data_IF_519324923094
#
_entry.id   IF_519324923094
#
_cell.length_a   1.000
_cell.length_b   1.000
_cell.length_c   1.000
_cell.angle_alpha   90.00
_cell.angle_beta   90.00
_cell.angle_gamma   90.00
#
_symmetry.space_group_name_H-M   'P 1'
#
loop_
_entity.id
_entity.type
_entity.pdbx_description
1 polymer ?
#
# COMPACT_ATOMS: atom_id res chain seq x y z
N UNK A 1 -38.03 2.56 11.18
CA UNK A 1 -37.24 3.85 11.31
C UNK A 1 -36.16 3.46 10.35
N UNK A 2 -36.20 3.90 9.38
CA UNK A 2 -34.87 4.01 8.26
C UNK A 2 -34.03 4.79 8.06
N UNK A 3 -33.17 4.88 8.39
CA UNK A 3 -32.12 6.38 8.08
C UNK A 3 -31.23 5.70 7.09
N UNK A 4 -31.71 6.39 5.65
CA UNK A 4 -30.60 6.84 4.66
C UNK A 4 -29.50 7.58 5.13
N UNK A 5 -28.42 6.30 5.42
CA UNK A 5 -27.05 7.14 4.86
C UNK A 5 -26.28 7.25 3.36
N UNK A 6 -27.12 8.36 2.93
CA UNK A 6 -26.74 9.31 1.85
C UNK A 6 -24.99 9.33 2.00
N UNK A 7 -24.13 8.81 0.88
CA UNK A 7 -22.92 8.84 1.28
C UNK A 7 -22.38 10.51 1.16
N UNK A 8 -21.55 10.82 2.18
CA UNK A 8 -20.76 11.63 1.71
C UNK A 8 -19.42 11.45 0.61
N UNK A 9 -19.68 12.41 -0.54
CA UNK A 9 -18.42 12.19 -1.49
C UNK A 9 -17.47 12.84 -0.55
N UNK A 10 -16.26 11.61 -0.21
CA UNK A 10 -15.00 12.11 0.39
C UNK A 10 -13.80 11.37 -1.10
N UNK A 11 -14.01 12.95 -1.98
CA UNK A 11 -13.07 13.14 -2.62
C UNK A 11 -12.14 13.81 -1.38
N UNK A 12 -10.92 12.63 -0.98
CA UNK A 12 -9.43 13.41 -0.28
C UNK A 12 -8.58 14.30 -1.35
N UNK A 13 -9.58 15.66 -1.37
CA UNK A 13 -8.70 16.33 -1.69
C UNK A 13 -6.63 16.67 -0.77
N UNK A 14 -6.36 16.76 -1.55
CA UNK A 14 -4.96 17.17 -0.65
C UNK A 14 -5.37 18.90 -1.34
N UNK A 15 -5.52 19.73 -0.32
CA UNK A 15 -5.62 21.12 -1.11
C UNK A 15 -4.23 21.43 -1.04
N UNK A 16 -3.88 22.10 -2.16
CA UNK A 16 -2.73 23.31 -2.86
C UNK A 16 -2.74 24.22 -1.66
N UNK A 17 -1.74 23.99 -0.75
CA UNK A 17 -1.04 24.90 0.14
C UNK A 17 -0.07 25.68 -1.00
N UNK A 18 -0.14 26.63 -2.02
CA UNK A 18 0.84 27.48 -2.41
C UNK A 18 2.36 27.31 -1.35
N UNK A 19 3.12 27.01 -1.53
CA UNK A 19 4.58 27.70 -1.00
C UNK A 19 5.16 28.38 -2.22
N UNK A 20 5.56 29.66 -1.80
CA UNK A 20 6.24 30.38 -2.87
C UNK A 20 7.98 30.23 -2.63
N UNK A 21 8.35 29.56 -3.76
CA UNK A 21 9.95 29.17 -4.46
C UNK A 21 10.23 28.54 -5.11
N UNK A 22 10.82 28.07 -6.19
CA UNK A 22 10.96 27.03 -7.27
C UNK A 22 11.22 25.55 -6.40
N UNK A 23 10.67 25.11 -5.97
CA UNK A 23 10.92 23.80 -6.08
C UNK A 23 10.37 22.83 -7.54
N UNK A 24 10.95 21.66 -7.92
CA UNK A 24 10.58 21.09 -9.09
C UNK A 24 9.06 20.28 -8.66
N UNK A 25 7.76 20.64 -9.37
CA UNK A 25 6.41 20.18 -9.36
C UNK A 25 6.72 18.57 -9.15
N UNK A 26 6.49 18.10 -7.67
CA UNK A 26 6.19 16.87 -7.68
C UNK A 26 4.65 16.86 -8.43
N UNK A 27 4.27 15.76 -9.24
CA UNK A 27 3.52 15.35 -9.99
C UNK A 27 2.20 14.28 -8.62
N UNK A 28 0.96 15.16 -8.70
CA UNK A 28 0.03 15.14 -7.86
C UNK A 28 -0.66 13.72 -8.14
N UNK A 29 -0.33 12.70 -7.72
CA UNK A 29 -1.66 11.59 -7.91
C UNK A 29 -2.63 11.98 -7.36
N UNK A 30 -3.85 12.09 -7.91
CA UNK A 30 -5.12 12.20 -7.11
C UNK A 30 -5.90 10.47 -7.53
N UNK A 31 -6.03 9.93 -6.45
CA UNK A 31 -6.58 8.61 -6.44
C UNK A 31 -7.94 8.86 -6.98
N UNK A 32 -8.14 8.48 -8.01
CA UNK A 32 -10.12 8.53 -8.24
C UNK A 32 -10.98 7.69 -8.69
N UNK A 33 -12.15 7.37 -7.91
CA UNK A 33 -12.76 6.46 -7.59
C UNK A 33 -13.16 5.98 -9.01
N UNK A 34 -13.06 4.68 -9.00
CA UNK A 34 -13.35 4.01 -10.42
C UNK A 34 -14.54 4.36 -10.90
N UNK A 35 -15.12 4.16 -10.15
CA UNK A 35 -17.18 4.05 -10.47
C UNK A 35 -17.53 5.37 -11.01
N UNK A 36 -16.99 6.63 -11.18
CA UNK A 36 -17.46 7.64 -11.96
C UNK A 36 -17.65 7.52 -13.31
N UNK A 37 -19.01 7.57 -13.74
CA UNK A 37 -19.69 7.19 -15.25
C UNK A 37 -18.38 8.43 -15.94
N UNK A 38 -18.03 8.69 -16.02
CA UNK A 38 -17.66 9.42 -16.65
C UNK A 38 -15.57 9.36 -16.77
N UNK A 39 -15.24 8.72 -15.82
CA UNK A 39 -14.04 7.67 -15.80
C UNK A 39 -14.11 6.84 -16.54
N UNK A 40 -15.52 5.97 -16.03
CA UNK A 40 -15.77 4.78 -16.97
C UNK A 40 -15.95 4.74 -18.43
N UNK A 41 -16.68 6.03 -18.85
CA UNK A 41 -16.37 6.36 -20.49
C UNK A 41 -15.06 6.98 -20.88
N UNK A 42 -14.44 7.47 -20.25
CA UNK A 42 -12.87 7.64 -20.52
C UNK A 42 -12.30 6.40 -20.65
N UNK A 43 -11.98 5.36 -20.17
CA UNK A 43 -11.53 4.22 -19.95
C UNK A 43 -12.07 3.41 -21.31
N UNK A 44 -13.47 3.05 -21.40
CA UNK A 44 -13.65 2.86 -22.35
C UNK A 44 -13.55 2.87 -23.73
N UNK A 45 -13.31 4.37 -23.86
CA UNK A 45 -12.54 5.19 -25.18
C UNK A 45 -11.34 5.17 -25.37
N UNK A 46 -10.45 4.58 -24.53
CA UNK A 46 -9.09 4.19 -24.88
C UNK A 46 -9.12 2.85 -25.79
N UNK A 47 -8.64 3.32 -26.94
CA UNK A 47 -8.44 2.07 -28.50
C UNK A 47 -7.07 0.77 -27.81
N UNK A 48 -7.65 -0.61 -28.31
CA UNK A 48 -7.36 -1.51 -27.33
C UNK A 48 -5.43 -1.62 -28.02
N UNK A 49 -5.11 -0.78 -29.04
CA UNK A 49 -3.59 -0.72 -29.52
C UNK A 49 -2.63 0.26 -28.10
N UNK A 50 -3.30 1.05 -27.85
CA UNK A 50 -2.89 1.67 -26.48
C UNK A 50 -2.64 1.22 -25.27
N UNK A 51 -3.07 0.23 -24.93
CA UNK A 51 -2.56 -0.50 -23.89
C UNK A 51 -1.29 -1.54 -23.88
N UNK A 52 -0.07 -0.80 -22.97
CA UNK A 52 1.23 -1.72 -22.96
C UNK A 52 0.97 -2.49 -22.03
N UNK A 53 1.67 -3.77 -22.33
CA UNK A 53 1.75 -4.91 -20.84
C UNK A 53 3.06 -4.23 -20.29
N UNK A 54 2.50 -4.53 -18.75
CA UNK A 54 3.73 -4.61 -18.22
C UNK A 54 4.00 -5.36 -17.18
N UNK A 55 5.02 -5.54 -16.38
CA UNK A 55 5.78 -6.41 -15.43
C UNK A 55 4.46 -6.29 -14.34
N UNK A 56 4.08 -7.39 -14.17
CA UNK A 56 2.96 -7.74 -12.70
C UNK A 56 3.03 -9.06 -12.46
N UNK A 57 2.86 -9.67 -11.57
CA UNK A 57 3.31 -10.75 -10.84
C UNK A 57 2.85 -12.02 -11.29
N UNK A 58 2.24 -12.56 -12.28
CA UNK A 58 2.20 -13.12 -13.28
C UNK A 58 2.63 -13.22 -15.08
N UNK A 59 3.24 -11.81 -14.98
CA UNK A 59 4.01 -11.45 -16.57
C UNK A 59 5.12 -12.76 -16.68
N UNK A 60 5.09 -13.07 -17.84
CA UNK A 60 6.23 -13.56 -18.61
C UNK A 60 6.59 -13.19 -19.50
N UNK A 61 8.23 -13.64 -19.62
CA UNK A 61 8.62 -12.77 -20.86
C UNK A 61 8.86 -14.17 -21.98
N UNK A 62 7.86 -13.83 -23.32
CA UNK A 62 7.59 -14.91 -24.41
C UNK A 62 8.83 -14.46 -25.35
N UNK A 63 9.93 -15.74 -25.39
CA UNK A 63 11.44 -15.84 -26.03
C UNK A 63 10.86 -15.83 -27.88
N UNK A 64 9.82 -16.31 -28.19
CA UNK A 64 9.20 -16.30 -29.34
C UNK A 64 8.87 -15.37 -30.08
N UNK A 65 8.05 -14.71 -29.25
CA UNK A 65 7.40 -13.54 -30.02
C UNK A 65 8.16 -12.27 -29.74
N UNK A 66 8.91 -12.11 -28.41
CA UNK A 66 9.85 -11.25 -28.45
C UNK A 66 9.11 -10.33 -27.45
N UNK A 67 8.17 -10.57 -26.80
CA UNK A 67 7.33 -9.82 -25.91
C UNK A 67 6.89 -10.12 -24.33
N UNK A 68 6.39 -9.13 -23.87
CA UNK A 68 6.08 -9.24 -22.34
C UNK A 68 4.48 -9.62 -22.67
N UNK A 69 3.83 -11.13 -22.25
CA UNK A 69 2.86 -11.14 -21.98
C UNK A 69 2.14 -11.08 -20.32
N UNK A 70 1.55 -10.43 -20.52
CA UNK A 70 1.36 -10.15 -19.04
C UNK A 70 -0.48 -9.88 -18.82
N UNK A 71 -1.02 -10.49 -17.40
CA UNK A 71 -2.47 -10.28 -16.98
C UNK A 71 -3.08 -8.32 -17.12
N UNK A 72 -1.85 -7.76 -16.94
CA UNK A 72 -1.77 -6.26 -16.81
C UNK A 72 -1.46 -5.48 -18.07
N UNK A 73 -2.10 -4.48 -17.98
CA UNK A 73 -1.80 -3.27 -19.20
C UNK A 73 -1.47 -2.25 -18.66
N UNK A 74 -0.76 -1.20 -19.05
CA UNK A 74 -1.77 0.66 -18.77
C UNK A 74 -1.37 1.69 -20.34
N UNK A 75 -2.51 1.97 -20.30
CA UNK A 75 -2.54 3.03 -21.15
C UNK A 75 -2.84 4.58 -20.19
N UNK A 76 -3.00 5.25 -21.19
CA UNK A 76 -3.21 7.02 -21.02
C UNK A 76 -4.53 7.95 -21.75
N UNK A 77 -4.73 8.26 -21.14
CA UNK A 77 -5.90 9.50 -21.60
C UNK A 77 -6.00 10.72 -21.36
N UNK A 78 -6.32 11.80 -22.15
CA UNK A 78 -6.57 13.19 -21.59
C UNK A 78 -8.05 13.35 -20.94
N UNK A 79 -8.01 13.77 -19.61
CA UNK A 79 -9.21 13.89 -18.77
C UNK A 79 -9.44 15.11 -18.22
N UNK A 80 -10.54 15.55 -18.27
CA UNK A 80 -10.96 16.94 -17.60
C UNK A 80 -11.80 16.47 -16.09
N UNK A 81 -10.71 16.64 -14.93
CA UNK A 81 -11.65 16.54 -13.75
C UNK A 81 -12.63 17.88 -13.64
N UNK A 82 -13.53 17.85 -12.61
CA UNK A 82 -14.19 18.85 -12.12
C UNK A 82 -15.33 20.06 -13.53
N UNK A 83 -15.15 19.63 -14.25
CA UNK A 83 -15.97 20.22 -15.58
C UNK A 83 -16.95 20.70 -15.09
N UNK A 84 -18.29 20.36 -14.43
CA UNK A 84 -19.73 20.42 -13.78
C UNK A 84 -19.09 21.96 -12.97
N UNK A 85 -17.59 22.31 -12.10
CA UNK A 85 -17.81 23.41 -11.40
C UNK A 85 -16.95 24.44 -11.87
N UNK A 86 -17.92 25.55 -12.19
CA UNK A 86 -17.47 26.76 -12.85
C UNK A 86 -16.31 27.29 -12.11
N UNK A 87 -14.98 27.23 -13.04
CA UNK A 87 -13.83 27.63 -12.96
C UNK A 87 -12.57 27.14 -11.85
N UNK A 88 -13.51 25.15 -11.87
CA UNK A 88 -12.74 24.88 -11.37
C UNK A 88 -12.16 23.29 -12.24
N UNK A 89 -12.84 23.49 -13.32
CA UNK A 89 -11.83 22.42 -14.46
C UNK A 89 -10.26 22.15 -14.26
N UNK A 90 -9.95 21.09 -14.92
CA UNK A 90 -8.29 20.69 -14.53
C UNK A 90 -8.49 19.88 -15.91
N UNK A 91 -7.66 20.07 -17.01
CA UNK A 91 -7.46 18.62 -17.64
C UNK A 91 -5.93 18.46 -17.30
N UNK A 92 -5.81 16.80 -17.18
CA UNK A 92 -4.77 16.40 -16.60
C UNK A 92 -4.73 15.32 -17.50
N UNK A 93 -3.49 14.20 -17.33
CA UNK A 93 -3.40 12.96 -17.56
C UNK A 93 -3.90 11.73 -17.08
N UNK A 94 -5.05 11.04 -17.20
CA UNK A 94 -5.66 10.15 -16.75
C UNK A 94 -4.84 8.17 -16.86
N UNK A 95 -4.17 8.16 -16.02
CA UNK A 95 -3.00 7.05 -16.10
C UNK A 95 -3.83 5.86 -15.46
N UNK A 96 -4.23 4.39 -16.36
CA UNK A 96 -5.32 3.44 -16.48
C UNK A 96 -4.34 1.97 -16.62
N UNK A 97 -4.42 1.56 -15.35
CA UNK A 97 -3.99 -0.13 -14.80
C UNK A 97 -4.84 -0.80 -15.11
N UNK A 98 -5.17 -1.47 -15.90
CA UNK A 98 -6.25 -2.57 -16.34
C UNK A 98 -5.56 -3.80 -16.06
N UNK A 99 -6.34 -4.90 -15.17
CA UNK A 99 -5.87 -6.39 -14.71
C UNK A 99 -6.59 -7.38 -14.87
N UNK A 100 -6.55 -8.53 -15.99
CA UNK A 100 -7.53 -9.30 -16.24
C UNK A 100 -7.89 -10.12 -14.68
N UNK A 101 -9.30 -10.03 -14.92
CA UNK A 101 -10.24 -11.13 -13.89
C UNK A 101 -9.82 -12.54 -13.64
N UNK A 102 -9.09 -13.64 -13.39
CA UNK A 102 -9.24 -15.02 -13.19
C UNK A 102 -9.98 -15.45 -12.14
N UNK A 103 -11.06 -15.96 -12.78
CA UNK A 103 -11.57 -16.50 -11.71
C UNK A 103 -13.28 -16.33 -11.41
N UNK A 104 -14.17 -15.77 -11.95
CA UNK A 104 -15.55 -15.37 -11.63
C UNK A 104 -16.19 -15.55 -12.94
N UNK A 105 -16.09 -16.47 -13.62
CA UNK A 105 -16.77 -16.72 -14.71
C UNK A 105 -18.16 -17.86 -14.37
N UNK A 106 -19.10 -18.30 -14.46
CA UNK A 106 -19.75 -19.28 -13.47
C UNK A 106 -19.68 -20.11 -14.34
N UNK A 107 -19.44 -21.04 -13.89
CA UNK A 107 -19.34 -22.77 -14.66
C UNK A 107 -20.18 -22.90 -15.73
N UNK A 108 -19.73 -22.82 -16.98
CA UNK A 108 -20.56 -23.35 -18.08
C UNK A 108 -20.72 -21.71 -18.83
N UNK A 109 -20.35 -21.11 -18.46
CA UNK A 109 -20.18 -19.73 -19.66
C UNK A 109 -18.46 -19.78 -19.98
N UNK A 110 -18.43 -20.08 -20.90
CA UNK A 110 -17.23 -19.56 -21.78
C UNK A 110 -16.96 -18.26 -21.59
N UNK A 111 -15.20 -17.72 -21.37
CA UNK A 111 -14.71 -16.43 -21.15
C UNK A 111 -14.68 -15.89 -23.12
N UNK A 112 -16.17 -15.36 -23.66
CA UNK A 112 -16.61 -14.66 -24.39
C UNK A 112 -16.11 -13.28 -24.31
N UNK A 113 -15.68 -12.92 -23.23
CA UNK A 113 -15.14 -11.73 -22.89
C UNK A 113 -14.12 -11.47 -21.51
N UNK A 114 -13.14 -11.32 -22.01
CA UNK A 114 -12.20 -10.77 -20.90
C UNK A 114 -12.60 -9.82 -20.10
N UNK A 115 -13.05 -9.97 -18.49
CA UNK A 115 -13.44 -8.85 -17.47
C UNK A 115 -12.12 -8.37 -17.33
N UNK A 116 -12.13 -7.00 -17.03
CA UNK A 116 -10.85 -6.54 -16.55
C UNK A 116 -11.31 -5.52 -15.41
N UNK A 117 -10.29 -5.51 -14.18
CA UNK A 117 -10.45 -4.54 -13.13
C UNK A 117 -9.53 -3.39 -13.34
N UNK A 118 -9.91 -2.03 -13.19
CA UNK A 118 -9.40 -0.82 -13.84
C UNK A 118 -8.87 0.24 -12.83
N UNK A 119 -7.56 0.19 -12.25
CA UNK A 119 -7.66 1.40 -11.45
C UNK A 119 -7.10 2.46 -12.51
N UNK A 120 -6.82 3.66 -11.75
CA UNK A 120 -6.92 4.86 -12.47
C UNK A 120 -6.56 6.33 -11.73
N UNK A 121 -5.24 6.80 -12.36
CA UNK A 121 -4.96 7.55 -11.62
C UNK A 121 -4.36 8.89 -12.16
N UNK A 122 -5.69 10.15 -11.80
CA UNK A 122 -5.25 11.28 -12.45
C UNK A 122 -4.12 12.35 -11.98
N UNK A 123 -3.62 12.71 -13.12
CA UNK A 123 -1.96 13.50 -12.60
C UNK A 123 -1.36 14.24 -13.49
N UNK A 124 -0.80 15.46 -13.08
CA UNK A 124 0.26 16.22 -13.85
C UNK A 124 1.69 15.65 -14.15
N UNK A 125 1.71 14.50 -13.67
CA UNK A 125 2.89 13.77 -13.34
C UNK A 125 4.06 14.27 -14.78
N UNK A 126 5.27 14.64 -15.13
CA UNK A 126 6.20 14.68 -16.15
C UNK A 126 7.15 13.33 -16.46
N UNK A 127 6.90 12.25 -16.00
CA UNK A 127 7.40 11.06 -15.97
C UNK A 127 6.41 10.45 -17.46
N UNK A 128 7.08 9.36 -18.07
CA UNK A 128 6.62 8.69 -19.15
C UNK A 128 5.59 7.55 -18.11
N UNK A 129 4.59 7.42 -19.38
CA UNK A 129 3.08 6.63 -18.65
C UNK A 129 3.48 5.64 -17.64
N UNK A 130 4.50 4.58 -18.15
CA UNK A 130 4.90 3.32 -17.08
C UNK A 130 5.85 3.82 -15.99
N UNK A 131 6.59 5.09 -16.04
CA UNK A 131 7.29 5.77 -14.72
C UNK A 131 5.98 6.11 -13.91
N UNK A 132 5.02 6.79 -14.36
CA UNK A 132 4.52 6.93 -13.34
C UNK A 132 3.45 6.39 -12.83
N UNK A 133 2.80 5.25 -13.67
CA UNK A 133 2.28 4.01 -12.94
C UNK A 133 3.02 3.76 -12.27
N UNK A 134 3.84 3.04 -12.07
CA UNK A 134 5.38 2.48 -11.19
C UNK A 134 5.61 3.22 -10.11
N UNK A 135 5.58 4.85 -10.39
CA UNK A 135 5.28 5.77 -8.77
C UNK A 135 4.18 5.31 -8.10
N UNK A 136 3.09 5.56 -8.89
CA UNK A 136 1.56 5.92 -8.22
C UNK A 136 1.40 4.39 -7.65
N UNK A 137 1.46 3.53 -8.01
CA UNK A 137 1.80 2.30 -7.25
C UNK A 137 2.83 1.73 -6.23
N UNK A 138 3.41 2.39 -6.04
CA UNK A 138 4.79 2.23 -4.93
C UNK A 138 4.12 3.62 -3.79
N UNK A 139 3.22 4.35 -4.02
CA UNK A 139 2.38 5.13 -3.27
C UNK A 139 1.46 4.24 -2.29
N UNK A 140 1.15 2.95 -2.84
CA UNK A 140 -0.14 1.84 -2.20
C UNK A 140 1.00 1.32 -1.02
N UNK A 141 1.87 1.78 -0.51
CA UNK A 141 2.93 1.09 0.61
C UNK A 141 1.85 2.30 1.49
N UNK A 142 1.33 3.47 1.66
CA UNK A 142 0.46 4.57 2.37
C UNK A 142 -0.64 4.14 2.85
N UNK A 143 -1.27 3.31 2.35
CA UNK A 143 -2.80 2.73 2.35
C UNK A 143 -2.61 1.39 2.93
N UNK A 144 -1.18 0.76 3.26
CA UNK A 144 -0.92 -0.13 4.08
C UNK A 144 -0.34 0.35 5.04
N UNK A 145 -0.20 1.33 5.22
CA UNK A 145 0.66 1.70 6.63
C UNK A 145 -0.99 2.25 7.20
N UNK A 146 -1.47 3.07 6.52
CA UNK A 146 -3.24 3.09 6.98
C UNK A 146 -3.73 2.34 7.65
N UNK A 147 -4.36 1.42 6.94
CA UNK A 147 -4.79 -0.07 7.12
C UNK A 147 -4.16 -0.56 8.37
N UNK A 148 -2.41 -0.52 8.69
CA UNK A 148 -2.15 -1.38 9.95
C UNK A 148 -2.36 -0.18 11.37
N UNK A 149 -2.60 1.29 10.60
CA UNK A 149 -2.60 2.06 12.12
C UNK A 149 -4.27 1.68 12.04
N UNK A 150 -4.87 1.97 11.48
CA UNK A 150 -6.62 1.66 11.73
C UNK A 150 -6.65 -0.21 12.14
N UNK A 151 -6.04 -1.04 11.79
CA UNK A 151 -6.45 -1.98 12.13
C UNK A 151 -5.36 -2.20 13.83
N UNK A 152 -5.04 -1.20 14.44
CA UNK A 152 -4.16 -1.35 15.12
C UNK A 152 -4.65 0.03 16.52
N UNK A 153 -3.57 0.81 16.83
CA UNK A 153 -3.53 1.72 17.78
C UNK A 153 -4.50 3.27 17.13
N UNK A 154 -4.78 3.27 16.09
CA UNK A 154 -6.52 4.33 15.93
C UNK A 154 -7.36 3.42 15.12
N UNK A 155 -7.84 2.25 15.81
CA UNK A 155 -9.01 1.52 15.72
C UNK A 155 -9.96 2.86 16.44
N UNK A 156 -9.61 3.14 17.31
CA UNK A 156 -10.67 4.41 18.14
C UNK A 156 -9.64 5.24 19.18
N UNK A 157 -9.85 6.40 18.68
CA UNK A 157 -9.37 7.41 19.85
C UNK A 157 -9.21 7.49 21.46
N UNK A 158 -8.61 7.49 22.20
CA UNK A 158 -8.11 7.57 23.58
C UNK A 158 -9.09 8.67 24.20
N UNK A 159 -9.58 9.39 23.41
CA UNK A 159 -9.85 11.16 24.04
C UNK A 159 -10.84 11.84 23.41
N UNK A 160 -11.87 12.96 24.12
CA UNK A 160 -12.44 13.54 23.23
C UNK A 160 -11.57 14.68 22.94
N UNK A 161 -10.17 14.97 23.69
CA UNK A 161 -9.62 16.04 23.83
C UNK A 161 -8.06 16.05 22.19
N UNK A 162 -8.97 16.93 21.68
CA UNK A 162 -7.95 17.43 20.47
C UNK A 162 -6.33 16.70 20.75
N UNK A 163 -5.55 17.47 21.48
CA UNK A 163 -4.22 17.16 22.02
C UNK A 163 -3.76 16.32 22.31
N UNK A 164 -4.57 15.63 23.25
CA UNK A 164 -4.59 13.81 23.72
C UNK A 164 -4.13 13.27 22.42
N UNK A 165 -5.44 12.85 21.59
CA UNK A 165 -5.67 12.49 20.43
C UNK A 165 -4.40 13.13 19.16
N UNK A 166 -4.11 14.09 19.39
CA UNK A 166 -2.43 14.34 18.74
C UNK A 166 -1.87 13.20 19.26
N UNK A 167 -1.35 13.50 20.60
CA UNK A 167 -0.17 13.03 21.04
C UNK A 167 0.02 11.54 20.71
N UNK A 168 -1.44 11.00 20.65
CA UNK A 168 -1.56 9.50 20.44
C UNK A 168 -1.18 9.42 19.06
N UNK A 169 -1.88 10.06 18.30
CA UNK A 169 -1.18 9.92 16.72
C UNK A 169 0.31 10.06 16.69
N UNK A 170 0.84 10.26 17.37
CA UNK A 170 2.34 10.71 16.94
C UNK A 170 2.78 9.49 17.93
N UNK A 171 2.17 9.18 18.93
CA UNK A 171 3.23 7.64 19.44
C UNK A 171 2.51 7.04 18.74
N UNK A 172 1.06 6.68 18.12
CA UNK A 172 1.23 5.05 17.16
C UNK A 172 1.66 5.31 16.05
N UNK A 173 2.21 6.67 15.93
CA UNK A 173 2.93 6.95 14.01
C UNK A 173 4.79 6.40 14.36
N UNK A 174 5.17 6.74 15.59
CA UNK A 174 6.25 6.02 16.14
C UNK A 174 6.46 4.51 16.31
N UNK A 175 5.41 4.24 16.96
CA UNK A 175 5.42 2.55 17.36
C UNK A 175 5.47 1.61 16.06
N UNK A 176 3.95 2.33 15.02
CA UNK A 176 4.25 1.54 13.92
C UNK A 176 5.69 1.89 13.05
N UNK A 177 6.42 2.88 12.75
CA UNK A 177 7.75 2.60 12.77
C UNK A 177 8.66 1.74 13.23
N UNK A 178 8.60 1.88 14.34
CA UNK A 178 9.91 0.82 15.09
C UNK A 178 9.31 -0.87 14.94
N UNK A 179 8.01 -0.73 14.93
CA UNK A 179 7.49 -2.27 14.28
C UNK A 179 7.80 -2.76 13.15
N UNK A 180 7.97 -1.65 11.94
CA UNK A 180 8.33 -1.98 10.72
C UNK A 180 10.02 -2.04 11.01
N UNK A 181 10.22 -1.21 11.17
CA UNK A 181 12.02 -1.36 11.73
C UNK A 181 12.50 -2.85 12.29
N UNK A 182 11.75 -3.38 13.21
CA UNK A 182 11.94 -4.85 13.62
C UNK A 182 11.33 -5.95 12.25
N UNK A 183 10.25 -5.51 11.51
CA UNK A 183 10.25 -6.54 10.61
C UNK A 183 11.35 -6.53 9.73
N UNK A 184 11.86 -5.56 9.26
CA UNK A 184 13.15 -4.87 8.09
C UNK A 184 13.99 -6.00 8.85
N UNK A 185 14.80 -6.07 10.00
CA UNK A 185 15.66 -6.43 10.61
C UNK A 185 15.41 -8.10 10.95
N UNK A 186 14.28 -8.45 10.94
CA UNK A 186 13.64 -10.14 11.19
C UNK A 186 14.29 -10.63 9.67
N UNK A 187 13.53 -9.95 8.23
CA UNK A 187 13.94 -10.92 7.81
C UNK A 187 12.70 -10.05 6.60
N UNK A 188 13.06 -10.38 4.90
CA UNK A 188 12.42 -9.75 4.04
C UNK A 188 11.02 -9.98 4.10
N UNK A 189 10.56 -11.64 4.55
CA UNK A 189 8.96 -11.50 4.44
C UNK A 189 8.21 -10.95 5.78
N UNK A 190 8.97 -10.45 6.94
CA UNK A 190 8.30 -9.89 7.71
C UNK A 190 8.41 -8.29 7.29
N UNK A 191 9.45 -7.95 6.86
CA UNK A 191 9.67 -6.58 6.11
C UNK A 191 8.40 -5.96 5.02
N UNK A 192 7.82 -6.97 4.90
CA UNK A 192 7.13 -6.73 3.66
C UNK A 192 5.55 -7.31 4.57
N UNK A 193 5.24 -8.04 5.68
CA UNK A 193 4.48 -8.79 6.44
C UNK A 193 3.55 -7.48 6.81
N UNK A 194 1.78 -7.50 7.12
CA UNK A 194 1.10 -6.53 7.73
C UNK A 194 1.31 -6.01 9.35
N UNK A 195 1.64 -5.37 9.91
CA UNK A 195 1.84 -5.60 11.11
C UNK A 195 1.00 -6.14 12.78
N UNK A 196 0.34 -6.81 12.33
CA UNK A 196 -0.80 -7.69 13.01
C UNK A 196 0.53 -8.67 13.10
N UNK A 197 0.79 -9.67 11.93
CA UNK A 197 1.62 -10.31 11.47
C UNK A 197 3.05 -10.38 11.99
N UNK A 198 3.60 -8.79 12.20
CA UNK A 198 4.55 -8.51 13.07
C UNK A 198 4.52 -8.72 14.57
N UNK A 199 3.33 -8.06 14.80
CA UNK A 199 3.23 -8.09 16.14
C UNK A 199 3.03 -9.42 16.65
N UNK A 200 2.53 -10.32 15.99
CA UNK A 200 2.11 -11.28 17.05
C UNK A 200 3.29 -12.62 16.58
N UNK A 201 4.14 -12.46 15.77
CA UNK A 201 5.14 -13.17 15.29
C UNK A 201 7.01 -12.61 16.07
N UNK A 202 6.96 -11.58 16.31
CA UNK A 202 7.94 -11.03 17.24
C UNK A 202 7.88 -10.25 18.32
N UNK A 203 6.98 -9.41 18.69
CA UNK A 203 6.74 -9.10 19.88
C UNK A 203 5.90 -9.90 20.56
N UNK A 204 4.76 -10.05 20.52
CA UNK A 204 3.58 -10.71 21.66
C UNK A 204 4.25 -12.29 21.80
N UNK A 205 5.69 -12.57 21.62
CA UNK A 205 5.89 -14.00 21.69
C UNK A 205 6.26 -14.00 23.52
N UNK A 206 5.93 -15.36 23.69
CA UNK A 206 5.51 -15.45 25.29
C UNK A 206 7.34 -15.84 25.75
N UNK A 207 7.67 -15.37 25.90
CA UNK A 207 9.03 -15.79 26.36
C UNK A 207 9.22 -16.02 28.11
N UNK A 208 10.00 -17.01 28.71
CA UNK A 208 10.09 -17.01 30.05
C UNK A 208 11.79 -16.41 30.05
N UNK A 209 11.77 -15.11 30.81
CA UNK A 209 12.63 -14.63 31.47
C UNK A 209 13.49 -15.18 32.79
N UNK A 210 14.67 -15.56 32.33
CA UNK A 210 15.54 -16.18 33.49
C UNK A 210 16.55 -15.23 33.83
N UNK A 211 16.69 -14.21 35.28
CA UNK A 211 18.15 -13.63 35.57
C UNK A 211 19.33 -14.47 36.71
N UNK A 212 20.23 -14.73 36.18
CA UNK A 212 21.23 -14.97 37.18
C UNK A 212 22.29 -14.27 37.87
N UNK A 213 22.87 -14.58 38.28
CA UNK A 213 24.44 -14.46 38.92
C UNK A 213 24.80 -13.34 37.85
N UNK A 214 25.34 -11.91 38.80
CA UNK A 214 26.04 -10.81 38.00
C UNK A 214 25.01 -10.11 36.80
N UNK A 215 23.93 -10.10 37.33
CA UNK A 215 22.84 -9.64 35.92
C UNK A 215 22.96 -9.77 34.36
N UNK A 216 22.88 -11.03 34.48
CA UNK A 216 22.77 -11.61 33.34
C UNK A 216 21.81 -11.64 33.01
N UNK A 217 20.85 -11.51 31.81
CA UNK A 217 19.17 -11.94 31.77
C UNK A 217 19.27 -13.18 30.71
N UNK A 218 18.61 -13.81 30.70
CA UNK A 218 18.36 -14.93 29.29
C UNK A 218 16.54 -14.99 29.33
N UNK A 219 16.17 -14.93 28.09
CA UNK A 219 15.61 -15.39 27.19
C UNK A 219 14.95 -16.31 26.97
N UNK A 220 13.66 -17.47 27.04
CA UNK A 220 13.95 -18.33 26.89
C UNK A 220 12.51 -18.33 25.88
N UNK A 221 12.59 -18.70 24.69
CA UNK A 221 11.45 -18.60 23.24
C UNK A 221 11.31 -19.71 23.88
N UNK A 222 9.34 -19.82 23.19
CA UNK A 222 9.22 -21.20 23.26
C UNK A 222 9.54 -22.41 21.63
N UNK A 223 9.38 -23.25 22.66
CA UNK A 223 10.15 -24.33 21.58
C UNK A 223 9.54 -24.22 20.21
N UNK A 224 9.88 -24.51 19.19
CA UNK A 224 9.31 -24.75 17.79
C UNK A 224 8.64 -23.45 17.22
N UNK A 225 9.02 -21.87 17.98
CA UNK A 225 8.39 -20.80 17.76
C UNK A 225 8.69 -20.80 16.32
N UNK A 226 7.42 -20.65 15.11
CA UNK A 226 7.35 -20.88 13.64
C UNK A 226 8.18 -19.70 13.29
N UNK A 227 8.40 -18.44 14.02
CA UNK A 227 9.55 -17.35 13.74
C UNK A 227 10.42 -16.96 14.40
N UNK A 228 10.83 -18.05 15.44
CA UNK A 228 12.35 -18.04 16.22
C UNK A 228 13.57 -17.77 15.64
N UNK A 229 13.96 -18.09 13.99
CA UNK A 229 14.97 -17.86 13.56
C UNK A 229 14.79 -16.01 13.30
N UNK A 230 13.72 -16.32 12.79
CA UNK A 230 13.39 -14.05 12.31
C UNK A 230 13.86 -13.64 13.47
N UNK A 231 12.78 -14.17 15.03
CA UNK A 231 13.40 -13.15 16.01
C UNK A 231 14.41 -12.75 16.45
N UNK A 232 15.30 -14.34 16.32
CA UNK A 232 16.77 -14.36 16.53
C UNK A 232 17.89 -13.21 15.63
N UNK A 233 17.56 -13.29 14.62
CA UNK A 233 18.23 -12.59 13.77
C UNK A 233 17.55 -10.97 14.44
N UNK A 234 16.47 -10.71 14.20
CA UNK A 234 16.10 -9.38 15.18
C UNK A 234 16.83 -9.08 16.12
N UNK A 235 17.19 -10.14 16.68
CA UNK A 235 17.28 -9.93 18.60
C UNK A 235 19.27 -9.28 17.91
N UNK A 236 20.23 -10.14 17.43
CA UNK A 236 21.20 -9.84 16.83
C UNK A 236 21.56 -8.75 16.13
N UNK A 237 20.92 -8.35 15.17
CA UNK A 237 20.83 -7.48 14.62
C UNK A 237 20.54 -5.70 15.16
N UNK A 238 19.76 -6.01 16.62
CA UNK A 238 19.55 -5.07 17.50
C UNK A 238 20.41 -4.60 18.81
N UNK A 239 20.59 -5.54 18.59
CA UNK A 239 21.16 -6.22 20.38
C UNK A 239 22.87 -6.79 20.49
N UNK A 240 23.35 -6.92 18.73
CA UNK A 240 24.22 -7.43 18.78
C UNK A 240 24.65 -9.41 19.03
N UNK A 241 25.45 -10.35 18.81
CA UNK A 241 25.37 -11.37 18.77
C UNK A 241 25.41 -11.51 20.56
N UNK A 242 24.45 -13.10 20.92
CA UNK A 242 24.06 -13.29 22.18
C UNK A 242 25.81 -13.60 22.91
N UNK A 243 25.92 -13.18 23.96
CA UNK A 243 27.42 -13.09 24.73
C UNK A 243 27.76 -14.87 24.48
N UNK A 244 28.97 -15.30 24.29
CA UNK A 244 29.28 -16.41 24.01
C UNK A 244 29.07 -17.39 25.70
N UNK A 245 28.92 -18.24 25.92
CA UNK A 245 28.67 -19.01 27.03
C UNK A 245 29.97 -19.00 27.85
N UNK A 246 30.56 -18.46 28.74
CA UNK A 246 31.69 -18.89 29.55
C UNK A 246 31.46 -20.52 29.72
N UNK A 247 32.12 -21.62 29.36
CA UNK A 247 31.93 -22.65 29.83
C UNK A 247 32.26 -23.14 31.52
#
# INVERSE_FOLDING_TARGET
>A
MHRDHRGADGLGLLQRRGLPGGAARRGVFLGHREDGPKVRAAIAAIPRNAWQPISYPKAIWDEQDKRLVSDAGVAETGYTAFASRKGQAITARLIVRRVRRLGDAPAGQGELFAAYRCHAAFTDSPFEMIQAEGQHRDHAVVEQVFADLFDGPLAHLPSGSFAASAAWLALAAISCSLARAAGCLAGQWHAAARGAAIRGHLIGVAARIARRGRGEITLHLPEGWHAGQEWLSLFEAACGPPRARAA
#
